data_IF_015887661164
#
_entry.id   IF_015887661164
#
_cell.length_a   1.000
_cell.length_b   1.000
_cell.length_c   1.000
_cell.angle_alpha   90.00
_cell.angle_beta   90.00
_cell.angle_gamma   90.00
#
_symmetry.space_group_name_H-M   'P 1'
#
loop_
_entity.id
_entity.type
_entity.pdbx_description
1 polymer ?
#
# COMPACT_ATOMS: atom_id res chain seq x y z
N UNK A 1 -2.37 -20.80 -8.89
CA UNK A 1 -1.26 -20.63 -8.51
C UNK A 1 -0.63 -19.24 -7.84
N UNK A 2 -0.77 -18.62 -9.33
CA UNK A 2 -0.27 -17.14 -8.71
C UNK A 2 -1.44 -16.99 -7.66
N UNK A 3 -2.65 -16.54 -8.00
CA UNK A 3 -3.26 -16.02 -6.31
C UNK A 3 -2.87 -16.41 -5.13
N UNK A 4 -2.35 -17.82 -5.00
CA UNK A 4 -1.88 -18.44 -3.89
C UNK A 4 -0.89 -17.34 -3.54
N UNK A 5 -0.09 -17.63 -4.72
CA UNK A 5 1.52 -16.76 -3.95
C UNK A 5 0.87 -15.12 -3.99
N UNK A 6 0.35 -14.48 -4.70
CA UNK A 6 -0.07 -13.43 -4.32
C UNK A 6 -0.96 -13.34 -2.89
N UNK A 7 -1.50 -13.80 -2.59
CA UNK A 7 -2.18 -14.12 -1.13
C UNK A 7 -1.05 -14.16 -0.05
N UNK A 8 -0.21 -15.21 -0.48
CA UNK A 8 0.79 -15.54 0.73
C UNK A 8 1.97 -14.52 1.10
N UNK A 9 2.34 -13.47 -0.19
CA UNK A 9 2.63 -12.32 -0.18
C UNK A 9 2.56 -11.09 0.54
N UNK A 10 0.68 -11.23 0.97
CA UNK A 10 0.21 -9.95 1.86
C UNK A 10 -0.39 -10.95 2.95
N UNK A 11 0.15 -11.93 3.41
CA UNK A 11 -0.01 -12.31 4.60
C UNK A 11 -1.78 -13.23 4.60
N UNK A 12 -2.41 -13.52 3.88
CA UNK A 12 -3.62 -15.03 3.90
C UNK A 12 -3.67 -15.85 3.58
N UNK A 13 -2.69 -16.72 3.27
CA UNK A 13 -2.42 -17.90 2.53
C UNK A 13 -3.95 -18.57 3.19
N UNK A 14 -3.67 -18.39 4.87
CA UNK A 14 -4.64 -18.80 5.35
C UNK A 14 -6.11 -18.28 5.73
N UNK A 15 -6.25 -17.67 4.80
CA UNK A 15 -7.83 -17.76 4.69
C UNK A 15 -8.15 -17.48 3.44
N UNK A 16 -7.43 -18.53 2.43
CA UNK A 16 -7.75 -18.96 1.31
C UNK A 16 -9.36 -19.03 0.83
N UNK A 17 -10.11 -19.41 2.48
CA UNK A 17 -11.07 -20.37 2.49
C UNK A 17 -12.38 -19.15 2.71
N UNK A 18 -11.90 -18.40 3.12
CA UNK A 18 -12.60 -17.11 3.64
C UNK A 18 -13.43 -16.44 2.62
N UNK A 19 -15.05 -16.02 2.85
CA UNK A 19 -15.37 -15.15 1.84
C UNK A 19 -15.45 -13.85 2.35
N UNK A 20 -15.66 -12.69 1.42
CA UNK A 20 -15.28 -11.08 1.31
C UNK A 20 -15.69 -10.89 2.78
N UNK A 21 -17.17 -11.40 3.24
CA UNK A 21 -17.59 -10.88 4.55
C UNK A 21 -17.19 -11.38 5.49
N UNK A 22 -16.24 -12.12 5.89
CA UNK A 22 -15.68 -13.19 6.43
C UNK A 22 -14.11 -12.27 7.41
N UNK A 23 -14.05 -11.43 6.60
CA UNK A 23 -12.67 -10.50 6.39
C UNK A 23 -12.74 -9.54 7.19
N UNK A 24 -11.66 -8.69 8.24
CA UNK A 24 -11.77 -7.59 8.47
C UNK A 24 -11.43 -6.46 7.12
N UNK A 25 -11.43 -5.59 7.75
CA UNK A 25 -11.51 -4.53 6.92
C UNK A 25 -9.75 -4.35 6.06
N UNK A 26 -8.29 -4.36 6.95
CA UNK A 26 -7.35 -4.62 6.66
C UNK A 26 -7.20 -5.63 5.36
N UNK A 27 -8.26 -6.97 5.88
CA UNK A 27 -7.59 -8.35 5.55
C UNK A 27 -8.67 -8.06 4.05
N UNK A 28 -9.42 -7.47 4.07
CA UNK A 28 -10.08 -6.62 2.38
C UNK A 28 -8.89 -6.06 1.92
N UNK A 29 -8.32 -5.48 2.48
CA UNK A 29 -7.73 -4.14 1.94
C UNK A 29 -6.30 -5.27 0.87
N UNK A 30 -5.90 -6.40 2.03
CA UNK A 30 -4.89 -7.19 1.61
C UNK A 30 -5.45 -8.34 0.20
N UNK A 31 -6.51 -8.26 0.21
CA UNK A 31 -7.14 -8.79 -0.75
C UNK A 31 -6.96 -8.14 -2.24
N UNK A 32 -7.29 -6.79 -2.12
CA UNK A 32 -7.05 -5.73 -3.50
C UNK A 32 -5.40 -5.81 -3.59
N UNK A 33 -4.45 -5.72 -2.71
CA UNK A 33 -3.63 -5.82 -3.19
C UNK A 33 -3.02 -7.12 -3.37
N UNK A 34 -3.22 -8.39 -3.29
CA UNK A 34 -3.05 -8.97 -3.59
C UNK A 34 -3.46 -9.56 -5.55
N UNK A 35 -4.87 -9.03 -5.13
CA UNK A 35 -5.30 -8.70 -6.59
C UNK A 35 -4.48 -7.93 -7.90
N UNK A 36 -3.76 -7.21 -7.23
CA UNK A 36 -2.69 -6.28 -8.08
C UNK A 36 -1.50 -6.98 -8.55
N UNK A 37 -0.88 -7.41 -7.47
CA UNK A 37 0.22 -8.82 -7.34
C UNK A 37 0.33 -9.67 -8.21
N UNK A 38 -1.29 -10.27 -8.48
CA UNK A 38 -1.43 -11.45 -9.47
C UNK A 38 -0.57 -11.42 -11.08
N UNK A 39 -0.63 -10.22 -11.38
CA UNK A 39 -0.13 -9.90 -12.45
C UNK A 39 1.68 -9.90 -12.89
N UNK A 40 2.10 -9.63 -11.46
CA UNK A 40 3.39 -9.20 -11.20
C UNK A 40 3.74 -7.75 -11.81
N UNK A 41 3.17 -6.90 -11.43
CA UNK A 41 3.45 -5.56 -12.12
C UNK A 41 4.59 -4.89 -11.35
N UNK A 42 5.36 -4.04 -11.81
CA UNK A 42 6.37 -3.47 -11.55
C UNK A 42 5.90 -2.11 -10.99
N UNK A 43 4.55 -1.21 -11.22
CA UNK A 43 3.68 -0.03 -10.85
C UNK A 43 2.55 -1.08 -10.14
N UNK A 44 2.70 -0.28 -8.79
CA UNK A 44 1.22 -0.41 -8.41
C UNK A 44 1.00 1.15 -7.66
N UNK A 45 -0.57 1.31 -8.19
CA UNK A 45 -1.47 2.62 -7.87
C UNK A 45 -2.29 2.52 -6.92
N UNK A 46 -2.14 2.97 -5.67
CA UNK A 46 -2.62 2.95 -4.36
C UNK A 46 -3.45 4.32 -4.21
N UNK A 47 -5.09 4.19 -4.11
CA UNK A 47 -5.81 5.58 -3.98
C UNK A 47 -6.73 5.44 -2.76
N UNK A 48 -6.30 6.37 -2.05
CA UNK A 48 -6.59 6.33 -0.92
C UNK A 48 -6.67 4.38 0.06
N UNK A 49 -5.32 4.42 -0.21
CA UNK A 49 -5.46 2.57 0.39
C UNK A 49 -5.91 2.78 1.93
N UNK A 50 -5.63 3.53 2.90
CA UNK A 50 -5.63 3.59 4.62
C UNK A 50 -7.18 4.25 4.57
N UNK A 51 -8.26 4.48 3.86
CA UNK A 51 -9.25 5.19 4.31
C UNK A 51 -10.41 5.22 5.19
N UNK A 52 -10.51 3.66 5.19
CA UNK A 52 -11.65 3.06 5.83
C UNK A 52 -10.91 2.27 6.88
N UNK A 53 -9.51 2.48 7.27
CA UNK A 53 -8.98 1.50 8.02
C UNK A 53 -8.96 2.02 9.37
N UNK A 54 -8.66 1.39 10.67
CA UNK A 54 -8.14 1.60 11.60
C UNK A 54 -6.86 2.14 11.95
N UNK A 55 -5.97 2.23 12.88
CA UNK A 55 -4.80 2.88 12.69
C UNK A 55 -3.83 1.55 12.66
N UNK A 56 -4.36 0.35 13.24
CA UNK A 56 -3.69 -0.57 13.50
C UNK A 56 -3.45 -1.35 11.73
N UNK A 57 -4.66 -1.29 11.15
CA UNK A 57 -4.85 -1.88 9.95
C UNK A 57 -4.19 -0.85 8.82
N UNK A 58 -4.13 0.51 9.08
CA UNK A 58 -3.57 1.16 8.38
C UNK A 58 -2.20 1.01 8.05
N UNK A 59 -1.26 1.08 9.72
CA UNK A 59 -0.28 0.72 10.04
C UNK A 59 0.64 -0.52 8.87
N UNK A 60 -0.77 -1.41 9.11
CA UNK A 60 0.19 -2.98 8.76
C UNK A 60 0.12 -2.76 6.51
N UNK A 61 -1.40 -1.93 6.67
CA UNK A 61 -0.72 -1.38 5.48
C UNK A 61 -0.13 -0.98 4.41
N UNK A 62 0.11 -0.07 5.34
CA UNK A 62 1.79 0.93 4.77
C UNK A 62 2.97 0.28 5.31
N UNK A 63 3.10 -0.52 6.17
CA UNK A 63 4.30 -1.26 6.07
C UNK A 63 4.33 -2.79 4.97
N UNK A 64 3.65 -3.18 4.54
CA UNK A 64 3.28 -4.12 3.40
C UNK A 64 3.58 -3.14 2.00
N UNK A 65 3.08 -1.98 1.98
CA UNK A 65 4.12 -1.08 0.88
C UNK A 65 4.96 -1.08 0.94
N UNK A 66 5.92 -0.65 1.61
CA UNK A 66 7.22 -0.74 2.07
C UNK A 66 7.83 -1.85 1.72
N UNK A 67 7.23 -3.18 2.26
CA UNK A 67 7.84 -4.09 2.14
C UNK A 67 8.24 -4.75 0.47
N UNK A 68 6.95 -4.08 -0.43
CA UNK A 68 6.60 -4.64 -1.73
C UNK A 68 7.88 -3.11 -2.67
N UNK A 69 7.70 -2.46 -2.06
CA UNK A 69 8.71 -1.17 -2.28
C UNK A 69 9.98 -2.20 -2.29
N UNK A 70 10.57 -2.24 -1.15
CA UNK A 70 11.96 -3.13 -0.98
C UNK A 70 12.43 -3.88 -1.93
N UNK A 71 11.44 -4.96 -2.09
CA UNK A 71 11.06 -5.58 -2.92
C UNK A 71 11.37 -5.36 -4.45
N UNK A 72 11.64 -4.02 -5.13
CA UNK A 72 11.47 -3.79 -6.35
C UNK A 72 10.19 -3.22 -7.01
N UNK A 73 9.83 -2.98 -6.36
CA UNK A 73 8.51 -2.66 -7.07
C UNK A 73 7.78 -1.05 -6.46
N UNK A 74 7.76 -0.30 -7.63
CA UNK A 74 7.58 1.08 -7.56
C UNK A 74 5.78 1.05 -7.13
N UNK A 75 5.95 1.89 -5.78
CA UNK A 75 4.58 2.31 -5.18
C UNK A 75 3.88 4.06 -5.62
N UNK A 76 2.66 3.94 -5.81
CA UNK A 76 2.68 5.54 -5.84
C UNK A 76 1.15 5.01 -5.16
N UNK A 77 1.26 6.17 -3.81
CA UNK A 77 0.13 6.22 -3.26
C UNK A 77 -0.62 7.39 -3.38
N UNK A 78 -1.79 7.45 -3.31
CA UNK A 78 -2.58 8.70 -3.45
C UNK A 78 -3.41 9.08 -1.92
N UNK A 79 -2.83 10.00 -1.75
CA UNK A 79 -3.43 10.34 -0.22
C UNK A 79 -3.60 11.66 0.00
N UNK A 80 -4.65 12.36 0.90
CA UNK A 80 -5.03 13.61 1.38
C UNK A 80 -4.60 13.58 2.58
N UNK A 81 -3.76 12.41 3.54
CA UNK A 81 -3.52 11.96 4.84
C UNK A 81 -1.83 12.82 5.41
N UNK A 82 -1.13 13.26 5.77
CA UNK A 82 -0.11 14.09 5.75
C UNK A 82 0.92 12.59 6.55
N UNK A 83 0.18 11.65 7.31
CA UNK A 83 0.92 11.11 8.04
C UNK A 83 1.33 9.97 7.22
N UNK A 84 0.36 9.43 6.15
CA UNK A 84 0.69 8.73 4.74
C UNK A 84 1.61 9.10 3.85
N UNK A 85 1.14 10.22 3.96
CA UNK A 85 2.92 10.82 3.02
C UNK A 85 3.79 10.64 3.35
N UNK A 86 3.70 10.94 4.63
CA UNK A 86 5.26 11.03 5.52
C UNK A 86 6.24 9.73 5.52
N UNK A 87 5.63 8.74 5.32
CA UNK A 87 6.17 7.51 5.13
C UNK A 87 6.78 6.80 3.38
N UNK A 88 6.46 8.26 2.76
CA UNK A 88 6.89 7.76 1.42
C UNK A 88 8.07 8.52 1.55
N UNK A 89 9.41 7.80 0.24
CA UNK A 89 10.25 8.46 -0.14
C UNK A 89 10.34 9.65 -0.80
N UNK A 90 9.11 10.16 -1.80
CA UNK A 90 9.17 11.30 -2.66
C UNK A 90 7.48 11.69 -2.01
N UNK A 91 7.35 12.90 -1.61
CA UNK A 91 6.32 13.49 -1.55
C UNK A 91 6.04 14.42 -2.32
N UNK A 92 4.51 14.46 -2.98
CA UNK A 92 4.35 15.24 -4.14
C UNK A 92 3.25 15.82 -3.97
N UNK A 93 2.89 17.13 -3.61
CA UNK A 93 1.94 18.09 -3.49
C UNK A 93 1.31 18.34 -4.49
N UNK A 94 -0.02 17.99 -4.45
CA UNK A 94 -0.70 18.58 -6.18
C UNK A 94 -1.89 19.95 -5.60
N UNK A 95 -2.59 20.76 -5.65
CA UNK A 95 -3.24 21.84 -6.13
C UNK A 95 -3.72 22.44 -7.01
N UNK A 96 -4.98 22.67 -7.40
CA UNK A 96 -5.49 22.94 -8.82
C UNK A 96 -4.92 22.57 -9.92
N UNK A 97 -4.86 20.93 -9.82
CA UNK A 97 -3.85 20.48 -10.97
C UNK A 97 -2.73 20.66 -11.65
N UNK A 98 -1.80 21.43 -10.54
CA UNK A 98 -0.91 22.16 -10.52
C UNK A 98 -0.10 21.17 -9.45
N UNK A 99 1.30 20.46 -9.66
CA UNK A 99 2.61 20.31 -9.19
C UNK A 99 2.87 21.41 -8.29
N UNK A 100 2.63 21.83 -7.10
CA UNK A 100 3.41 22.72 -6.49
C UNK A 100 4.76 22.01 -5.54
N UNK A 101 4.98 21.00 -5.26
CA UNK A 101 6.28 20.94 -4.39
C UNK A 101 6.49 19.69 -4.69
N UNK A 102 7.82 18.94 -4.35
CA UNK A 102 8.43 18.14 -4.44
C UNK A 102 9.47 17.79 -3.63
N UNK A 103 8.98 17.12 -2.70
CA UNK A 103 10.28 17.00 -1.38
C UNK A 103 10.56 15.61 -1.20
N UNK A 104 11.59 15.30 -1.54
CA UNK A 104 12.19 14.18 -1.26
C UNK A 104 12.38 13.40 0.24
N UNK A 105 11.72 12.79 0.90
CA UNK A 105 11.62 12.53 1.97
C UNK A 105 12.70 11.33 2.44
N UNK A 106 13.55 10.67 1.42
CA UNK A 106 14.45 9.61 1.91
C UNK A 106 15.75 10.10 3.04
N UNK A 107 15.70 10.82 2.82
CA UNK A 107 16.38 11.91 4.18
C UNK A 107 15.77 11.43 5.43
N UNK A 108 14.66 11.68 5.34
CA UNK A 108 13.85 11.24 6.65
C UNK A 108 13.72 9.74 7.21
N UNK A 109 13.19 9.34 5.91
CA UNK A 109 13.17 8.06 5.92
C UNK A 109 14.17 6.94 6.52
N UNK A 110 15.77 7.49 6.09
CA UNK A 110 17.10 6.83 6.00
C UNK A 110 17.36 7.07 7.89
N UNK A 111 16.37 7.65 8.17
CA UNK A 111 16.53 7.50 9.96
C UNK A 111 15.59 7.26 10.46
N UNK A 112 14.92 5.93 9.83
CA UNK A 112 13.53 5.60 10.81
C UNK A 112 14.40 4.73 11.06
#
# INVERSE_FOLDING_TARGET
ERAMLALDKVGLAQRVQHRPGELSGGQQQRVSVARALVTDPALILADEPTGNLDSHSTREILELFEELNEAGRTIVIITHEPDVGERARHLVHIYDGLLREHTPVAAAGATR
#
